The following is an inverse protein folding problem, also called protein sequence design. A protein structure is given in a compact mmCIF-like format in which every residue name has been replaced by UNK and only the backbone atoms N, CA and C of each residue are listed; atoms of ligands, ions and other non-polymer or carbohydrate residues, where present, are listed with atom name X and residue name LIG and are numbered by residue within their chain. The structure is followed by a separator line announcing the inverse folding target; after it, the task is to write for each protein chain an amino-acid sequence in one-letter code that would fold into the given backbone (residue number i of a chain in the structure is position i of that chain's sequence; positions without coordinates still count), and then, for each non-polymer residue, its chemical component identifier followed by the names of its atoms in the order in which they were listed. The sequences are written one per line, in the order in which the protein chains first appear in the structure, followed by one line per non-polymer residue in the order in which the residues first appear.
data_IF_423907653522
#
_entry.id   IF_423907653522
#
_cell.length_a   1.000
_cell.length_b   1.000
_cell.length_c   1.000
_cell.angle_alpha   90.00
_cell.angle_beta   90.00
_cell.angle_gamma   90.00
#
_symmetry.space_group_name_H-M   'P 1'
#
loop_
_entity.id
_entity.type
_entity.pdbx_description
1 polymer ?
#
# COMPACT_ATOMS: atom_id res chain seq x y z
N UNK A 1 -5.28 46.81 -3.04
CA UNK A 1 -5.15 45.88 -2.82
C UNK A 1 -4.59 45.22 -2.39
N UNK A 2 -5.58 44.41 -1.49
CA UNK A 2 -4.64 43.38 -0.53
C UNK A 2 -4.32 42.15 -1.20
N UNK A 3 -3.19 41.83 -0.96
CA UNK A 3 -2.75 40.42 -1.44
C UNK A 3 -3.01 39.80 -0.31
N UNK A 4 -4.15 38.84 -0.47
CA UNK A 4 -4.29 37.23 0.42
C UNK A 4 -3.16 36.54 0.00
N UNK A 5 -2.19 36.60 0.86
CA UNK A 5 -1.02 35.49 1.02
C UNK A 5 -2.18 34.33 1.13
N UNK A 6 -2.56 33.54 -0.04
CA UNK A 6 -2.84 32.04 -0.07
C UNK A 6 -2.06 31.16 1.30
N UNK A 7 -2.18 31.09 2.50
CA UNK A 7 -1.76 30.29 3.17
C UNK A 7 -2.13 28.39 2.64
N UNK A 8 -1.34 28.00 1.97
CA UNK A 8 -1.39 26.60 1.46
C UNK A 8 -1.29 25.83 2.88
N UNK A 9 -2.23 24.54 2.96
CA UNK A 9 -2.28 24.10 4.00
C UNK A 9 -1.52 22.92 3.61
N UNK A 10 -0.26 22.12 4.58
CA UNK A 10 0.19 21.10 4.23
C UNK A 10 -0.59 20.29 3.57
N UNK A 11 -1.57 19.78 3.78
CA UNK A 11 -2.84 18.68 2.98
C UNK A 11 -2.85 19.21 1.02
N UNK A 12 -2.84 20.38 1.27
CA UNK A 12 -3.29 21.21 0.21
C UNK A 12 -1.98 20.66 -0.68
N UNK A 13 -0.84 21.10 -0.42
CA UNK A 13 0.34 21.05 -1.20
C UNK A 13 0.74 19.12 -1.45
N UNK A 14 0.16 18.09 -0.16
CA UNK A 14 0.08 16.85 -0.55
C UNK A 14 -0.54 16.45 -2.07
N UNK A 15 -2.15 17.04 -1.28
CA UNK A 15 -2.66 16.70 -2.77
C UNK A 15 -2.81 17.74 -4.04
N UNK A 16 -1.90 18.87 -4.08
CA UNK A 16 -1.31 18.95 -4.86
C UNK A 16 -0.28 18.12 -5.79
N UNK A 17 0.70 18.04 -4.93
CA UNK A 17 1.64 17.14 -5.25
C UNK A 17 0.74 15.93 -5.94
N UNK A 18 0.43 15.04 -5.25
CA UNK A 18 -0.38 13.98 -6.23
C UNK A 18 -1.08 14.19 -7.38
N UNK A 19 -1.30 15.36 -7.32
CA UNK A 19 -2.31 15.90 -9.06
C UNK A 19 -1.44 16.31 -10.26
N UNK A 20 0.33 16.40 -10.14
CA UNK A 20 0.66 17.47 -10.72
C UNK A 20 1.21 16.34 -11.79
N UNK A 21 1.33 16.74 -13.18
CA UNK A 21 1.86 15.84 -14.44
C UNK A 21 3.34 15.81 -14.08
N UNK A 22 3.78 16.62 -13.70
CA UNK A 22 5.50 16.68 -13.51
C UNK A 22 5.85 15.83 -12.45
N UNK A 23 5.83 14.36 -12.54
CA UNK A 23 6.04 13.15 -11.75
C UNK A 23 7.41 13.45 -10.83
N UNK A 24 8.59 14.35 -11.98
CA UNK A 24 9.81 14.33 -10.63
C UNK A 24 9.72 15.32 -9.89
N UNK A 25 9.01 16.76 -10.16
CA UNK A 25 8.74 17.75 -9.28
C UNK A 25 7.85 16.99 -8.28
N UNK A 26 6.98 16.36 -8.60
CA UNK A 26 5.67 15.73 -7.49
C UNK A 26 6.99 14.83 -6.40
N UNK A 27 7.13 14.19 -7.08
CA UNK A 27 8.08 13.14 -5.83
C UNK A 27 8.89 14.18 -5.19
N UNK A 28 10.14 15.24 -5.62
CA UNK A 28 10.54 16.22 -4.74
C UNK A 28 9.78 16.52 -3.75
N UNK A 29 8.91 17.09 -4.06
CA UNK A 29 7.36 17.43 -2.88
C UNK A 29 7.15 16.90 -2.15
N UNK A 30 6.91 15.39 -2.59
CA UNK A 30 6.68 14.49 -1.51
C UNK A 30 7.51 14.65 -0.31
N UNK A 31 8.82 14.16 -1.18
CA UNK A 31 9.82 13.58 0.22
C UNK A 31 10.49 15.10 1.16
N UNK A 32 10.39 15.89 0.81
CA UNK A 32 10.42 17.30 1.36
C UNK A 32 9.60 17.58 2.30
N UNK A 33 7.76 17.26 1.90
CA UNK A 33 7.05 16.89 3.18
C UNK A 33 7.32 15.71 4.10
N UNK A 34 8.21 14.79 3.85
CA UNK A 34 8.13 14.02 5.05
C UNK A 34 9.76 14.49 5.47
N UNK A 35 10.05 15.69 5.03
CA UNK A 35 11.30 16.00 5.85
C UNK A 35 11.05 17.27 7.12
N UNK A 36 9.75 18.23 6.43
CA UNK A 36 9.85 19.18 6.82
C UNK A 36 8.54 18.94 8.75
N UNK A 37 8.97 19.60 9.33
CA UNK A 37 7.93 19.51 10.51
C UNK A 37 7.01 19.64 10.84
N UNK A 38 6.25 20.87 9.93
CA UNK A 38 4.73 21.47 9.51
C UNK A 38 4.08 20.26 9.26
N UNK A 39 4.49 18.91 8.24
CA UNK A 39 3.81 18.30 8.31
C UNK A 39 3.53 17.15 9.06
N UNK A 40 2.54 16.55 9.57
CA UNK A 40 1.88 16.01 10.70
C UNK A 40 1.80 14.52 10.07
N UNK A 41 1.12 13.13 10.35
CA UNK A 41 0.75 12.13 10.38
C UNK A 41 -0.63 12.66 9.92
N UNK A 42 -1.41 13.28 10.07
CA UNK A 42 -3.03 13.63 9.85
C UNK A 42 -2.83 14.06 8.29
N UNK A 43 -2.06 15.03 8.28
CA UNK A 43 -2.07 15.53 6.46
C UNK A 43 -1.79 14.19 5.57
N UNK A 44 -1.11 13.26 6.22
CA UNK A 44 -0.47 12.47 5.23
C UNK A 44 -1.98 11.48 5.37
N UNK A 45 -2.35 11.17 6.01
CA UNK A 45 -3.24 10.25 5.73
C UNK A 45 -4.70 10.76 5.55
N UNK A 46 -4.72 12.28 5.03
CA UNK A 46 -5.99 13.16 4.36
C UNK A 46 -5.84 12.79 3.33
N UNK A 47 -4.57 13.21 3.44
CA UNK A 47 -4.12 13.46 0.76
C UNK A 47 -4.11 11.67 0.63
N UNK A 48 -3.54 10.46 1.29
CA UNK A 48 -3.82 9.43 1.12
C UNK A 48 -5.56 8.79 0.92
N UNK A 49 -6.65 9.66 1.57
CA UNK A 49 -7.80 9.29 1.92
C UNK A 49 -8.72 9.73 0.33
N UNK A 50 -8.33 10.95 0.32
CA UNK A 50 -8.78 11.65 -0.62
C UNK A 50 -8.65 11.77 -1.81
N UNK A 51 -7.34 11.23 -2.42
CA UNK A 51 -6.37 10.97 -3.37
C UNK A 51 -6.77 9.51 -4.05
N UNK A 52 -7.21 8.19 -2.98
CA UNK A 52 -7.61 6.86 -3.52
C UNK A 52 -8.74 7.07 -4.70
N UNK A 53 -9.42 7.93 -4.95
CA UNK A 53 -10.79 7.73 -5.76
C UNK A 53 -10.05 8.03 -7.31
N UNK A 54 -9.21 9.20 -7.48
CA UNK A 54 -8.52 9.25 -8.29
C UNK A 54 -7.57 8.41 -8.81
N UNK A 55 -6.98 7.61 -7.83
CA UNK A 55 -5.69 6.78 -7.96
C UNK A 55 -4.71 7.13 -8.35
N UNK A 56 -4.04 8.85 -8.33
CA UNK A 56 -2.62 9.46 -9.05
C UNK A 56 -1.66 8.38 -9.12
N UNK A 57 -0.64 8.34 -9.83
CA UNK A 57 0.60 7.51 -9.82
C UNK A 57 1.65 7.82 -9.20
N UNK A 58 1.48 8.29 -7.68
CA UNK A 58 2.36 8.92 -6.61
C UNK A 58 1.44 7.90 -5.70
N UNK A 59 0.00 7.60 -5.53
CA UNK A 59 -0.29 7.32 -4.45
C UNK A 59 0.03 6.32 -3.32
N UNK A 60 1.01 5.47 -4.20
CA UNK A 60 1.60 4.18 -3.72
C UNK A 60 2.88 4.27 -2.76
N UNK A 61 3.54 5.38 -3.92
CA UNK A 61 4.28 5.91 -2.95
C UNK A 61 4.07 6.66 -1.69
N UNK A 62 3.70 7.64 -1.61
CA UNK A 62 3.20 7.97 -0.45
C UNK A 62 2.46 7.34 0.94
N UNK A 63 1.63 6.23 0.36
CA UNK A 63 1.40 5.12 1.37
C UNK A 63 2.66 4.30 1.90
N UNK A 64 3.74 4.19 1.12
CA UNK A 64 4.84 3.26 2.15
C UNK A 64 5.42 4.57 2.74
N UNK A 65 6.02 5.60 2.28
CA UNK A 65 6.45 6.74 2.74
C UNK A 65 5.60 7.21 4.52
N UNK A 66 4.46 7.12 4.02
CA UNK A 66 3.61 7.42 5.49
C UNK A 66 3.90 5.93 5.99
N UNK A 67 3.86 5.19 6.04
CA UNK A 67 3.89 3.59 6.72
C UNK A 67 5.31 3.54 7.80
N UNK A 68 6.84 4.20 6.44
CA UNK A 68 7.80 4.19 7.19
C UNK A 68 8.16 5.01 8.14
N UNK A 69 7.55 5.95 7.98
CA UNK A 69 7.27 7.01 8.92
C UNK A 69 6.73 6.73 10.14
N UNK A 70 5.55 6.22 10.01
CA UNK A 70 4.93 5.87 11.16
C UNK A 70 3.70 4.57 11.46
N UNK A 71 5.14 3.61 11.60
CA UNK A 71 4.98 2.27 11.56
C UNK A 71 3.74 2.00 12.55
N UNK A 72 3.18 2.72 13.57
CA UNK A 72 2.09 2.88 14.20
C UNK A 72 0.58 2.78 13.44
N UNK A 73 0.40 3.24 12.09
CA UNK A 73 -0.04 3.11 11.25
C UNK A 73 -0.82 2.12 10.89
N UNK A 74 -0.18 0.45 10.90
CA UNK A 74 -0.61 -0.53 10.51
C UNK A 74 -1.82 -0.72 10.05
N UNK A 75 -3.01 -0.46 11.15
CA UNK A 75 -4.06 -0.66 10.86
C UNK A 75 -4.57 0.08 9.98
N UNK A 76 -4.57 1.07 9.21
CA UNK A 76 -4.59 2.21 8.76
C UNK A 76 -4.29 1.83 7.71
N UNK A 77 -2.96 1.01 7.13
CA UNK A 77 -2.49 0.89 5.84
C UNK A 77 -3.17 -0.11 5.24
N UNK A 78 -3.53 -1.53 6.37
CA UNK A 78 -4.45 -2.37 6.34
C UNK A 78 -5.91 -2.11 5.25
N UNK A 79 -6.19 -1.55 6.35
CA UNK A 79 -7.84 -0.96 5.03
C UNK A 79 -7.56 0.11 3.99
N UNK A 80 -6.21 0.37 3.73
CA UNK A 80 -6.39 1.46 2.69
C UNK A 80 -5.92 0.44 1.48
N UNK A 81 -5.14 -1.07 1.76
CA UNK A 81 -4.78 -1.72 1.25
C UNK A 81 -6.23 -2.90 0.46
N UNK A 82 -6.90 -2.86 1.50
CA UNK A 82 -8.05 -3.52 0.84
C UNK A 82 -9.19 -2.68 0.18
N UNK A 83 -9.26 -1.32 0.86
CA UNK A 83 -9.63 -0.38 -0.12
C UNK A 83 -9.25 -0.29 -1.69
N UNK A 84 -7.88 -0.78 -2.28
CA UNK A 84 -7.07 -0.44 -3.43
C UNK A 84 -8.15 -1.89 -3.69
N UNK A 85 -8.16 -3.13 -3.34
CA UNK A 85 -8.60 -4.18 -4.22
C UNK A 85 -10.30 -3.96 -4.08
N UNK A 86 -10.69 -3.53 -3.65
CA UNK A 86 -11.87 -3.15 -4.03
C UNK A 86 -12.29 -2.59 -5.34
N UNK A 87 -11.46 -1.43 -5.58
CA UNK A 87 -11.39 -0.45 -6.68
C UNK A 87 -10.47 -0.89 -7.95
N UNK A 88 -10.27 -2.51 -8.04
CA UNK A 88 -9.53 -3.16 -8.85
C UNK A 88 -7.86 -2.35 -9.01
N UNK A 89 -7.38 -1.43 -8.25
CA UNK A 89 -6.40 -0.85 -8.68
C UNK A 89 -4.94 -2.23 -8.60
N UNK A 90 -5.26 -2.73 -7.90
CA UNK A 90 -4.03 -4.00 -7.96
C UNK A 90 -3.80 -4.72 -9.50
N UNK A 91 -4.96 -4.45 -10.41
CA UNK A 91 -4.83 -4.45 -11.88
C UNK A 91 -4.07 -3.65 -12.65
N UNK A 92 -3.84 -2.91 -12.38
CA UNK A 92 -2.40 -1.57 -12.54
C UNK A 92 -1.02 -1.79 -12.77
N UNK A 93 -0.37 -1.94 -13.29
CA UNK A 93 1.09 -2.46 -13.04
C UNK A 93 1.91 -1.50 -12.13
N UNK A 94 1.53 0.04 -12.23
CA UNK A 94 2.44 0.79 -11.44
C UNK A 94 1.93 0.63 -10.04
N UNK A 95 0.32 0.37 -9.86
CA UNK A 95 -0.15 0.28 -7.94
C UNK A 95 0.63 -0.97 -7.82
N UNK A 96 0.72 -2.32 -8.65
CA UNK A 96 1.14 -3.49 -7.96
C UNK A 96 2.44 -3.51 -7.32
N UNK A 97 3.15 -2.83 -7.76
CA UNK A 97 4.40 -2.85 -7.17
C UNK A 97 4.57 -2.46 -5.95
N UNK A 98 3.63 -1.26 -5.56
CA UNK A 98 3.55 -0.57 -4.42
C UNK A 98 3.02 -1.27 -3.55
N UNK A 99 2.15 -2.44 -4.51
CA UNK A 99 1.07 -3.26 -3.33
C UNK A 99 2.00 -4.19 -3.08
N UNK A 100 2.81 -5.01 -3.49
CA UNK A 100 3.80 -6.00 -2.99
C UNK A 100 4.47 -5.13 -2.01
N UNK A 101 5.31 -4.48 -2.42
CA UNK A 101 5.49 -3.51 -1.47
C UNK A 101 5.14 -3.21 0.05
N UNK A 102 4.13 -2.58 -0.08
CA UNK A 102 2.82 -2.57 1.29
C UNK A 102 3.20 -3.88 1.85
N UNK A 103 2.95 -4.92 1.33
CA UNK A 103 2.48 -6.56 2.08
C UNK A 103 4.05 -6.95 2.11
N UNK A 104 4.72 -6.76 1.81
CA UNK A 104 6.07 -7.05 2.56
C UNK A 104 6.27 -6.39 3.82
N UNK A 105 6.09 -5.10 3.84
CA UNK A 105 6.53 -3.93 5.40
C UNK A 105 5.28 -4.57 6.45
N UNK A 106 3.94 -5.28 5.80
CA UNK A 106 3.14 -5.85 6.89
C UNK A 106 3.37 -7.06 7.16
N UNK A 107 4.19 -8.16 6.84
CA UNK A 107 4.94 -9.15 7.52
C UNK A 107 3.67 -10.20 7.39
N UNK A 108 3.82 -10.97 8.83
CA UNK A 108 2.77 -11.84 8.47
C UNK A 108 1.56 -11.69 8.68
N UNK A 109 1.36 -10.36 8.67
CA UNK A 109 -0.50 -9.63 8.17
C UNK A 109 -1.00 -9.44 7.38
N UNK A 110 0.40 -9.37 6.09
CA UNK A 110 -0.16 -9.95 4.63
C UNK A 110 -0.75 -11.01 4.36
N UNK A 111 -0.70 -12.13 5.18
CA UNK A 111 -0.92 -13.19 4.61
C UNK A 111 -3.07 -13.09 4.66
N UNK A 112 -3.74 -12.43 5.33
CA UNK A 112 -4.65 -12.58 5.62
C UNK A 112 -5.27 -10.93 4.61
N UNK A 113 -4.36 -10.40 3.86
CA UNK A 113 -4.92 -9.52 2.48
C UNK A 113 -4.40 -10.84 0.95
N UNK A 114 -3.81 -11.37 1.04
CA UNK A 114 -3.50 -12.40 0.44
C UNK A 114 -4.66 -13.43 0.06
N UNK A 115 -5.09 -13.98 0.84
CA UNK A 115 -6.30 -14.48 1.19
C UNK A 115 -7.67 -14.08 0.81
N UNK A 116 -7.59 -13.09 0.57
CA UNK A 116 -9.22 -12.08 -0.28
C UNK A 116 -8.62 -12.14 -1.73
N UNK A 117 -7.15 -12.09 -2.31
CA UNK A 117 -7.20 -11.79 -3.49
C UNK A 117 -7.79 -12.87 -4.56
N UNK A 118 -7.66 -12.39 -5.21
CA UNK A 118 -8.09 -13.59 -6.57
C UNK A 118 -6.82 -14.49 -7.06
N UNK A 119 -6.71 -15.74 -7.35
CA UNK A 119 -6.31 -16.69 -7.34
C UNK A 119 -4.65 -15.92 -8.50
N UNK A 120 -5.45 -15.47 -9.52
CA UNK A 120 -4.29 -14.92 -10.56
C UNK A 120 -3.14 -13.71 -10.13
N UNK A 121 -3.88 -12.95 -8.98
CA UNK A 121 -3.35 -12.25 -8.10
C UNK A 121 -2.10 -12.40 -7.04
N UNK A 122 -2.89 -13.21 -6.35
CA UNK A 122 -1.94 -14.17 -5.72
C UNK A 122 -0.64 -14.48 -6.06
N UNK A 123 -0.58 -16.10 -7.09
CA UNK A 123 0.25 -16.02 -7.97
C UNK A 123 1.21 -15.09 -8.71
N UNK A 124 0.57 -14.00 -9.06
CA UNK A 124 1.90 -12.98 -9.63
C UNK A 124 2.42 -12.29 -8.45
N UNK A 125 1.73 -12.19 -7.43
CA UNK A 125 2.66 -11.51 -5.79
C UNK A 125 3.69 -12.44 -5.56
N UNK A 126 3.58 -13.73 -5.29
CA UNK A 126 4.24 -14.98 -5.21
C UNK A 126 5.35 -14.79 -5.98
N UNK A 127 5.53 -15.10 -7.20
CA UNK A 127 6.28 -15.08 -7.94
C UNK A 127 7.31 -13.98 -8.39
N UNK A 128 6.61 -12.77 -7.54
CA UNK A 128 7.85 -11.79 -7.84
C UNK A 128 8.39 -11.31 -6.86
N UNK A 129 7.84 -11.43 -5.38
CA UNK A 129 8.47 -11.44 -3.85
C UNK A 129 8.70 -12.52 -3.30
N UNK A 130 10.02 -13.18 -3.24
CA UNK A 130 10.65 -13.85 -2.79
C UNK A 130 10.40 -14.03 -1.43
N UNK A 131 10.46 -12.74 -0.75
CA UNK A 131 10.06 -12.55 0.98
C UNK A 131 8.72 -13.00 1.01
N UNK A 132 7.75 -12.90 0.13
CA UNK A 132 6.51 -13.21 0.43
C UNK A 132 5.80 -14.63 0.33
N UNK A 133 6.52 -15.09 -1.06
CA UNK A 133 6.45 -16.62 -0.94
C UNK A 133 7.02 -17.33 0.01
N UNK A 134 8.49 -17.26 0.60
CA UNK A 134 8.89 -17.45 2.52
C UNK A 134 7.93 -17.55 2.94
N UNK A 135 7.79 -16.31 3.43
CA UNK A 135 6.43 -15.78 4.91
C UNK A 135 5.39 -16.95 4.17
N UNK A 136 4.85 -16.68 3.01
CA UNK A 136 3.47 -18.10 2.98
C UNK A 136 3.94 -19.13 3.45
N UNK A 137 4.90 -19.89 3.18
CA UNK A 137 5.29 -21.59 3.15
C UNK A 137 5.57 -21.85 4.74
N UNK A 138 6.16 -20.87 5.34
CA UNK A 138 6.65 -20.71 6.73
C UNK A 138 5.28 -20.77 7.71
N UNK A 139 4.12 -19.98 7.42
CA UNK A 139 3.32 -19.77 8.19
C UNK A 139 1.74 -20.69 7.72
N UNK A 140 1.05 -20.69 6.36
CA UNK A 140 -0.03 -20.74 5.92
C UNK A 140 -0.58 -22.12 6.34
N UNK A 141 0.24 -23.10 6.60
CA UNK A 141 0.03 -24.26 7.74
C UNK A 141 0.33 -24.24 8.99
N UNK A 142 0.83 -23.70 9.42
CA UNK A 142 0.66 -23.08 11.39
C UNK A 142 -0.63 -23.09 11.57
N UNK A 143 -0.71 -23.92 12.97
CA UNK A 143 -2.23 -24.50 13.50
C UNK A 143 -3.10 -23.26 13.48
N UNK A 144 -2.74 -22.29 13.98
CA UNK A 144 -3.48 -21.08 14.77
C UNK A 144 -3.96 -20.06 12.75
N UNK A 145 -3.44 -20.94 11.92
CA UNK A 145 -3.94 -20.16 10.75
C UNK A 145 -5.02 -21.42 10.15
N UNK A 146 -4.60 -22.77 10.67
CA UNK A 146 -5.36 -23.89 9.89
C UNK A 146 -7.14 -24.01 9.94
N UNK A 147 -7.70 -23.31 10.76
CA UNK A 147 -9.37 -23.56 10.52
C UNK A 147 -9.52 -21.98 9.86
N UNK A 148 -8.51 -20.98 9.58
CA UNK A 148 -9.50 -19.98 8.51
C UNK A 148 -9.44 -20.44 6.79
N UNK A 149 -10.43 -20.43 6.54
CA UNK A 149 -10.70 -20.80 5.29
C UNK A 149 -10.91 -20.27 4.13
N UNK A 150 -11.06 -18.74 4.47
CA UNK A 150 -10.30 -17.73 3.80
C UNK A 150 -8.37 -18.29 2.90
N UNK A 151 -7.74 -18.72 3.88
CA UNK A 151 -6.25 -19.20 3.96
C UNK A 151 -6.42 -20.63 2.68
N UNK A 152 -7.47 -21.30 2.82
CA UNK A 152 -7.38 -22.70 2.11
C UNK A 152 -6.78 -22.53 0.31
N UNK A 153 -6.95 -21.23 -0.53
CA UNK A 153 -7.02 -20.99 -1.50
C UNK A 153 -5.08 -20.88 -1.46
N UNK A 154 -4.96 -20.08 -0.61
CA UNK A 154 -3.73 -20.17 -0.61
C UNK A 154 -2.61 -21.06 -0.28
N UNK A 155 -3.39 -21.96 0.73
CA UNK A 155 -2.68 -23.14 0.85
C UNK A 155 -2.28 -24.03 -0.09
N UNK A 156 -3.65 -24.17 -1.10
CA UNK A 156 -3.59 -25.19 -2.51
C UNK A 156 -2.65 -24.21 -3.12
N UNK A 157 -2.64 -23.08 -3.19
CA UNK A 157 -1.57 -22.05 -4.31
C UNK A 157 -0.47 -23.03 -3.99
N UNK A 158 -0.36 -23.15 -2.40
CA UNK A 158 1.65 -22.57 -1.77
C UNK A 158 2.06 -23.85 -2.36
N UNK A 159 0.74 -25.53 -1.98
CA UNK A 159 1.25 -26.97 -1.67
C UNK A 159 1.65 -27.09 -3.54
N UNK A 160 0.63 -26.80 -4.47
CA UNK A 160 0.77 -27.11 -6.06
C UNK A 160 1.73 -26.83 -6.10
N UNK A 161 2.13 -25.55 -6.15
CA UNK A 161 2.67 -24.45 -7.39
C UNK A 161 4.30 -23.63 -6.88
N UNK A 162 4.34 -23.75 -5.75
CA UNK A 162 5.62 -23.58 -4.73
C UNK A 162 6.52 -24.19 -3.82
N UNK A 163 5.78 -25.52 -3.53
CA UNK A 163 6.34 -26.26 -2.58
C UNK A 163 7.38 -27.54 -3.56
N UNK A 164 7.34 -27.41 -4.64
CA UNK A 164 8.26 -28.12 -5.93
C UNK A 164 9.68 -27.68 -5.96
#
# INVERSE_FOLDING_TARGET
MISFLIVLKPTDILTYALSMEDIKSSMRIIDLSFENSTFNENDFIYALNTSVQTLPPLLMRLLILTFKKYPHLKSFVVSFLYNLISKDAVEKENYFIGFIKCLEMLDITSIDILAVLPERNIVNILSRSRFLCKLCKDNVFRRDLKFKRDVNILRHLIRDRFLK
#
